data_IF_968098546868
#
_entry.id   IF_968098546868
#
_cell.length_a   1.000
_cell.length_b   1.000
_cell.length_c   1.000
_cell.angle_alpha   90.00
_cell.angle_beta   90.00
_cell.angle_gamma   90.00
#
_symmetry.space_group_name_H-M   'P 1'
#
loop_
_entity.id
_entity.type
_entity.pdbx_description
1 polymer ?
#
# COMPACT_ATOMS: atom_id res chain seq x y z
N UNK A 1 57.29 22.96 -39.74
CA UNK A 1 56.55 23.37 -38.22
C UNK A 1 55.35 22.11 -38.85
N UNK A 2 54.91 21.12 -38.89
CA UNK A 2 53.95 19.55 -38.86
C UNK A 2 52.81 19.90 -37.72
N UNK A 3 51.53 20.18 -38.32
CA UNK A 3 50.64 19.78 -37.44
C UNK A 3 50.41 18.96 -36.77
N UNK A 4 49.37 18.81 -35.32
CA UNK A 4 49.56 18.14 -34.51
C UNK A 4 48.77 16.92 -35.34
N UNK A 5 48.61 15.47 -35.02
CA UNK A 5 47.78 14.44 -35.24
C UNK A 5 47.15 14.34 -33.86
N UNK A 6 45.82 14.03 -34.07
CA UNK A 6 44.99 14.11 -33.29
C UNK A 6 44.88 12.15 -33.57
N UNK A 7 45.08 11.66 -32.44
CA UNK A 7 44.79 10.26 -32.31
C UNK A 7 43.66 10.11 -31.63
N UNK A 8 42.89 9.12 -32.58
CA UNK A 8 41.29 8.97 -32.17
C UNK A 8 41.14 8.10 -31.04
N UNK A 9 40.83 8.62 -30.02
CA UNK A 9 40.62 7.78 -28.79
C UNK A 9 39.52 6.69 -29.17
N UNK A 10 39.84 5.85 -29.14
CA UNK A 10 39.15 4.32 -29.15
C UNK A 10 38.36 4.45 -27.74
N UNK A 11 36.83 4.67 -28.01
CA UNK A 11 35.80 4.74 -27.05
C UNK A 11 35.49 3.08 -26.73
N UNK A 12 35.95 2.67 -25.95
CA UNK A 12 36.03 1.54 -24.94
C UNK A 12 34.48 1.14 -24.35
N UNK A 13 33.78 0.97 -24.96
CA UNK A 13 32.59 0.86 -25.30
C UNK A 13 32.74 -0.62 -23.46
N UNK A 14 31.77 0.05 -22.42
CA UNK A 14 32.02 -1.21 -21.37
C UNK A 14 31.00 -2.37 -21.91
N UNK A 15 31.51 -3.68 -21.84
CA UNK A 15 31.12 -5.03 -22.11
C UNK A 15 29.91 -5.09 -21.26
N UNK A 16 28.51 -5.22 -21.63
CA UNK A 16 27.59 -5.23 -20.78
C UNK A 16 27.62 -6.83 -20.55
N UNK A 17 27.80 -7.04 -18.95
CA UNK A 17 28.29 -8.61 -18.56
C UNK A 17 26.16 -8.74 -18.55
N UNK A 18 26.25 -9.56 -19.47
CA UNK A 18 24.81 -10.22 -18.63
C UNK A 18 24.13 -9.96 -17.77
N UNK A 19 22.63 -9.49 -18.01
CA UNK A 19 22.10 -9.53 -17.43
C UNK A 19 21.09 -10.84 -17.23
N UNK A 20 20.82 -11.37 -15.60
CA UNK A 20 20.32 -12.60 -15.95
C UNK A 20 19.08 -12.72 -16.58
N UNK A 21 18.88 -14.11 -17.51
CA UNK A 21 17.66 -13.53 -18.28
C UNK A 21 16.66 -14.37 -17.15
N UNK A 22 16.34 -14.14 -15.94
CA UNK A 22 14.94 -13.99 -15.26
C UNK A 22 14.74 -12.51 -15.09
N UNK A 23 14.99 -11.33 -16.00
CA UNK A 23 14.03 -10.62 -16.04
C UNK A 23 12.77 -11.00 -16.54
N UNK A 24 11.80 -11.05 -16.26
CA UNK A 24 10.10 -10.97 -15.82
C UNK A 24 10.29 -9.92 -16.69
N UNK A 25 9.95 -10.27 -17.95
CA UNK A 25 8.60 -9.18 -18.90
C UNK A 25 7.76 -8.93 -18.47
N UNK A 26 7.57 -7.75 -17.56
CA UNK A 26 6.30 -7.04 -17.51
C UNK A 26 5.43 -7.42 -17.99
N UNK A 27 4.38 -8.05 -17.89
CA UNK A 27 2.99 -8.71 -18.41
C UNK A 27 2.07 -7.26 -19.33
N UNK A 28 2.27 -6.18 -18.17
CA UNK A 28 1.83 -4.49 -18.58
C UNK A 28 2.60 -3.91 -18.98
N UNK A 29 1.69 -3.07 -19.79
CA UNK A 29 3.09 -1.93 -20.39
C UNK A 29 3.42 -0.90 -19.73
N UNK A 30 4.30 -0.09 -19.94
CA UNK A 30 4.38 1.25 -18.54
C UNK A 30 3.75 2.17 -18.79
N UNK A 31 2.98 2.49 -20.37
CA UNK A 31 1.63 3.37 -19.87
C UNK A 31 0.43 3.14 -19.17
N UNK A 32 0.51 1.58 -19.04
CA UNK A 32 -0.82 1.15 -18.30
C UNK A 32 -0.47 1.32 -16.88
N UNK A 33 0.61 0.77 -16.41
CA UNK A 33 1.49 1.13 -15.20
C UNK A 33 1.02 1.90 -14.61
N UNK A 34 1.46 3.08 -15.06
CA UNK A 34 1.08 4.75 -15.12
C UNK A 34 -0.44 5.36 -15.01
N UNK A 35 -0.93 4.50 -15.93
CA UNK A 35 -2.53 4.73 -15.57
C UNK A 35 -3.06 4.46 -14.17
N UNK A 36 -2.40 2.84 -14.38
CA UNK A 36 -3.32 2.18 -12.82
C UNK A 36 -2.63 2.87 -11.23
N UNK A 37 -1.52 3.18 -11.22
CA UNK A 37 -0.67 3.84 -10.65
C UNK A 37 -1.64 5.72 -9.94
N UNK A 38 -1.65 6.13 -11.35
CA UNK A 38 -2.13 7.64 -11.09
C UNK A 38 -3.92 7.35 -10.79
N UNK A 39 -4.43 6.48 -11.14
CA UNK A 39 -6.02 6.05 -11.25
C UNK A 39 -5.94 5.53 -9.57
N UNK A 40 -5.10 4.78 -9.37
CA UNK A 40 -5.27 4.00 -7.64
C UNK A 40 -4.91 5.32 -6.58
N UNK A 41 -3.66 6.18 -7.05
CA UNK A 41 -3.36 7.60 -6.17
C UNK A 41 -4.58 8.26 -6.05
N UNK A 42 -5.52 8.77 -6.99
CA UNK A 42 -6.83 9.14 -6.69
C UNK A 42 -7.10 8.75 -5.70
N UNK A 43 -7.50 7.16 -5.54
CA UNK A 43 -8.23 7.04 -4.38
C UNK A 43 -7.33 6.68 -3.22
N UNK A 44 -6.44 6.66 -3.05
CA UNK A 44 -5.72 6.96 -1.70
C UNK A 44 -5.80 8.28 -1.16
N UNK A 45 -6.07 9.24 -1.78
CA UNK A 45 -6.28 10.59 -1.60
C UNK A 45 -7.54 10.72 -0.62
N UNK A 46 -8.80 10.11 -2.05
CA UNK A 46 -9.84 9.97 -0.69
C UNK A 46 -10.23 9.16 0.28
N UNK A 47 -9.30 8.08 0.48
CA UNK A 47 -9.58 7.45 0.88
C UNK A 47 -9.14 7.46 2.43
N UNK A 48 -7.79 8.47 2.47
CA UNK A 48 -7.21 8.76 3.49
C UNK A 48 -7.14 8.72 4.67
N UNK A 49 -8.79 8.86 5.01
CA UNK A 49 -9.58 9.18 6.28
C UNK A 49 -9.77 7.91 7.19
N UNK A 50 -10.33 6.59 5.81
CA UNK A 50 -10.60 5.35 6.29
C UNK A 50 -9.15 4.53 6.99
N UNK A 51 -8.63 5.29 7.93
CA UNK A 51 -7.68 4.92 8.63
C UNK A 51 -7.84 3.14 9.18
N UNK A 52 -8.90 2.74 9.71
CA UNK A 52 -9.31 1.74 9.53
C UNK A 52 -9.74 0.51 8.86
N UNK A 53 -9.44 0.60 7.20
CA UNK A 53 -9.71 0.10 6.38
C UNK A 53 -11.18 0.41 5.36
N UNK A 54 -10.23 0.35 4.23
CA UNK A 54 -11.28 1.01 3.11
C UNK A 54 -12.31 -0.39 2.41
N UNK A 55 -13.05 -0.30 1.90
CA UNK A 55 -13.93 -1.33 1.11
C UNK A 55 -12.94 -1.71 -0.34
N UNK A 56 -12.68 -2.76 -0.50
CA UNK A 56 -11.92 -3.38 -1.83
C UNK A 56 -12.58 -2.89 -3.09
N UNK A 57 -14.20 -2.73 -2.85
CA UNK A 57 -14.53 -2.19 -4.48
C UNK A 57 -14.73 -0.69 -4.39
N UNK A 58 -14.45 0.18 -4.08
CA UNK A 58 -13.45 1.42 -4.07
C UNK A 58 -12.43 1.66 -5.06
N UNK A 59 -11.32 0.66 -4.74
CA UNK A 59 -10.38 -0.05 -5.91
C UNK A 59 -10.79 0.60 -7.26
N UNK A 60 -10.39 0.95 -8.38
CA UNK A 60 -10.40 1.32 -9.67
C UNK A 60 -10.09 -0.21 -10.56
N UNK A 61 -8.90 -0.68 -9.96
CA UNK A 61 -8.45 -2.22 -10.74
C UNK A 61 -8.03 -3.04 -9.27
N UNK A 62 -8.04 -4.52 -9.98
CA UNK A 62 -7.68 -5.38 -8.77
C UNK A 62 -6.51 -5.49 -7.75
N UNK A 63 -6.18 -5.67 -6.63
CA UNK A 63 -5.36 -5.46 -6.05
C UNK A 63 -3.55 -5.89 -6.61
N UNK A 64 -4.05 -6.91 -7.39
CA UNK A 64 -3.46 -7.50 -8.02
C UNK A 64 -2.23 -6.89 -9.33
N UNK A 65 -3.21 -6.36 -10.03
CA UNK A 65 -3.38 -5.15 -11.55
C UNK A 65 -2.28 -3.92 -10.63
N UNK A 66 -2.86 -3.30 -9.35
CA UNK A 66 -1.91 -2.71 -9.02
C UNK A 66 -0.53 -2.77 -8.32
N UNK A 67 -0.94 -3.91 -7.80
CA UNK A 67 0.77 -4.46 -7.37
C UNK A 67 1.80 -4.94 -8.23
N UNK A 68 1.42 -5.16 -9.72
CA UNK A 68 1.85 -5.27 -10.94
C UNK A 68 2.02 -3.68 -11.11
N UNK A 69 1.66 -3.00 -11.43
CA UNK A 69 1.40 -1.79 -12.00
C UNK A 69 2.72 -1.03 -10.80
N UNK A 70 2.93 -0.57 -9.79
CA UNK A 70 4.01 -0.35 -8.83
C UNK A 70 5.19 -1.12 -8.84
N UNK A 71 5.58 -2.56 -9.30
CA UNK A 71 6.47 -3.44 -9.41
C UNK A 71 7.35 -2.78 -10.28
N UNK A 72 6.37 -2.67 -11.71
CA UNK A 72 6.75 -2.00 -12.74
C UNK A 72 7.28 -1.04 -12.58
N UNK A 73 6.90 0.31 -11.72
CA UNK A 73 7.09 1.79 -12.05
C UNK A 73 8.34 1.40 -10.88
N UNK A 74 8.81 0.93 -9.63
CA UNK A 74 9.51 0.23 -9.08
C UNK A 74 10.81 -0.05 -10.27
N UNK A 75 10.64 -0.89 -10.61
CA UNK A 75 11.79 -1.20 -11.99
C UNK A 75 12.30 -0.43 -12.37
N UNK A 76 11.48 0.38 -12.58
CA UNK A 76 11.62 1.61 -13.69
C UNK A 76 11.96 2.90 -13.16
N UNK A 77 12.23 3.13 -11.57
CA UNK A 77 12.34 4.62 -10.91
C UNK A 77 14.12 4.37 -10.86
N UNK A 78 14.82 5.69 -11.12
CA UNK A 78 15.84 5.48 -10.30
C UNK A 78 15.73 5.78 -8.72
N UNK A 79 16.23 4.97 -7.91
CA UNK A 79 16.39 5.26 -6.48
C UNK A 79 16.30 6.84 -5.86
N UNK A 80 15.63 7.63 -5.60
CA UNK A 80 14.79 9.09 -5.01
C UNK A 80 13.54 8.44 -4.81
N UNK A 81 13.15 9.97 -4.32
CA UNK A 81 11.59 10.28 -3.36
C UNK A 81 10.67 9.54 -4.05
N UNK A 82 10.28 9.51 -5.49
CA UNK A 82 9.59 8.27 -5.87
C UNK A 82 9.76 6.63 -5.32
N UNK A 83 10.65 6.38 -5.04
CA UNK A 83 11.17 5.04 -4.47
C UNK A 83 9.56 4.77 -3.45
N UNK A 84 10.11 6.00 -2.10
CA UNK A 84 9.40 5.95 -0.90
C UNK A 84 8.00 6.07 -1.16
N UNK A 85 7.51 6.53 -1.91
CA UNK A 85 6.47 6.60 -2.53
C UNK A 85 5.52 5.31 -2.94
N UNK A 86 6.56 4.68 -3.88
CA UNK A 86 5.68 3.26 -4.28
C UNK A 86 5.41 2.46 -3.16
N UNK A 87 6.69 2.22 -2.36
CA UNK A 87 6.52 1.36 -1.51
C UNK A 87 5.50 1.64 0.10
N UNK A 88 5.09 3.31 -0.04
CA UNK A 88 3.94 3.53 0.16
C UNK A 88 2.48 3.24 -0.31
N UNK A 89 2.49 3.01 -1.31
CA UNK A 89 1.46 3.03 -1.72
C UNK A 89 0.88 1.42 -2.41
N UNK A 90 2.26 0.44 -2.50
CA UNK A 90 2.61 -0.75 -2.72
C UNK A 90 1.89 -1.50 -0.98
N UNK A 91 2.33 -1.00 0.06
CA UNK A 91 2.01 -1.36 1.12
C UNK A 91 0.73 -0.96 1.86
N UNK A 92 -0.23 0.43 1.56
CA UNK A 92 -1.06 0.87 1.38
C UNK A 92 -2.18 0.04 1.26
N UNK A 93 -1.87 -0.78 0.03
CA UNK A 93 -3.03 -1.81 -0.33
C UNK A 93 -3.44 -2.75 0.92
N UNK A 94 -3.07 -2.43 2.10
CA UNK A 94 -2.90 -3.62 2.71
C UNK A 94 -4.77 -2.79 3.07
N UNK A 95 -4.99 -1.72 3.10
CA UNK A 95 -6.10 -1.10 4.07
C UNK A 95 -6.98 -1.39 3.00
N UNK A 96 -6.87 -2.05 1.87
CA UNK A 96 -8.69 -2.07 1.23
C UNK A 96 -8.42 -3.78 1.37
N UNK A 97 -9.81 -3.80 2.04
CA UNK A 97 -10.53 -5.11 2.76
C UNK A 97 -11.82 -5.37 2.50
N UNK A 98 -12.38 -6.47 2.66
CA UNK A 98 -13.49 -7.08 2.02
C UNK A 98 -14.88 -5.67 2.58
N UNK A 99 -15.26 -5.47 1.56
CA UNK A 99 -16.48 -4.39 2.26
C UNK A 99 -17.19 -4.70 3.47
N UNK A 100 -17.65 -6.08 3.83
CA UNK A 100 -18.37 -6.35 4.82
C UNK A 100 -17.17 -6.12 6.45
N UNK A 101 -16.38 -6.71 6.21
CA UNK A 101 -15.51 -6.02 7.03
C UNK A 101 -14.92 -4.70 6.76
N UNK A 102 -14.91 -3.72 5.86
CA UNK A 102 -14.30 -2.02 6.07
C UNK A 102 -16.08 -1.77 6.72
N UNK A 103 -17.18 -2.39 6.54
CA UNK A 103 -18.22 -1.57 6.88
C UNK A 103 -18.56 -1.81 8.71
N UNK A 104 -17.62 -3.19 9.07
CA UNK A 104 -17.34 -2.88 10.85
C UNK A 104 -16.82 -2.18 11.00
N UNK A 105 -15.96 -2.03 10.34
CA UNK A 105 -14.45 -1.21 11.13
C UNK A 105 -14.87 0.62 10.47
N UNK A 106 -16.09 0.77 9.63
CA UNK A 106 -16.64 2.16 9.96
C UNK A 106 -17.87 2.42 10.84
N UNK A 107 -18.92 0.93 11.03
CA UNK A 107 -19.28 0.90 12.30
C UNK A 107 -18.77 1.17 13.88
N UNK A 108 -17.82 0.01 14.24
CA UNK A 108 -16.82 0.96 15.32
C UNK A 108 -16.45 2.25 15.28
N UNK A 109 -16.01 2.75 14.60
CA UNK A 109 -15.07 4.00 14.20
C UNK A 109 -16.30 5.03 14.87
N UNK A 110 -17.76 4.99 14.09
CA UNK A 110 -18.47 6.06 14.81
C UNK A 110 -19.13 5.42 16.28
N UNK A 111 -19.25 4.48 16.30
CA UNK A 111 -19.32 4.11 18.16
C UNK A 111 -18.35 4.79 19.04
N UNK A 112 -17.67 5.07 18.77
CA UNK A 112 -16.50 5.37 19.26
C UNK A 112 -16.62 6.70 19.33
N UNK A 113 -16.77 7.27 17.88
CA UNK A 113 -16.90 8.75 18.30
C UNK A 113 -18.00 9.11 18.90
N UNK A 114 -19.35 8.38 18.83
CA UNK A 114 -20.14 9.12 19.72
C UNK A 114 -20.08 9.01 21.26
N UNK A 115 -18.87 8.50 22.01
CA UNK A 115 -18.59 7.97 23.24
C UNK A 115 -17.60 9.28 23.43
N UNK A 116 -17.08 10.00 22.39
CA UNK A 116 -15.62 10.47 22.92
C UNK A 116 -17.18 11.99 22.08
N UNK A 117 -17.77 12.41 21.92
CA UNK A 117 -18.39 13.54 21.31
C UNK A 117 -19.64 13.94 22.20
N UNK A 118 -19.98 13.15 23.13
CA UNK A 118 -21.09 13.14 24.19
C UNK A 118 -22.44 13.40 23.15
N UNK A 119 -22.67 13.26 21.76
CA UNK A 119 -23.84 13.57 21.12
C UNK A 119 -24.67 12.41 21.07
N UNK A 120 -25.30 11.85 22.17
CA UNK A 120 -26.41 10.41 22.33
C UNK A 120 -27.38 10.48 21.40
N UNK A 121 -26.87 10.08 20.02
CA UNK A 121 -28.06 9.56 19.28
C UNK A 121 -27.84 8.23 19.93
N UNK A 122 -28.01 7.26 21.38
CA UNK A 122 -29.58 7.31 21.39
C UNK A 122 -29.37 7.20 23.07
N UNK A 123 -30.10 8.40 23.83
CA UNK A 123 -30.24 8.05 25.51
C UNK A 123 -31.44 6.86 25.10
N UNK A 124 -32.27 6.59 24.35
CA UNK A 124 -32.95 5.54 24.30
C UNK A 124 -32.51 4.12 23.62
N UNK A 125 -30.98 3.88 23.28
CA UNK A 125 -30.37 3.18 22.94
C UNK A 125 -29.47 2.04 23.63
N UNK A 126 -29.23 2.99 24.61
CA UNK A 126 -27.68 2.62 25.65
C UNK A 126 -28.77 1.71 26.98
N UNK A 127 -29.82 1.54 26.62
CA UNK A 127 -30.63 0.54 28.06
C UNK A 127 -31.08 -0.72 27.20
N UNK A 128 -30.54 -0.97 25.75
CA UNK A 128 -31.05 -1.89 25.13
C UNK A 128 -29.88 -2.87 25.44
N UNK A 129 -29.86 -4.43 26.27
CA UNK A 129 -29.09 -5.55 25.99
C UNK A 129 -28.50 -5.51 24.34
N UNK A 130 -28.93 -5.77 23.29
CA UNK A 130 -28.78 -6.08 22.18
C UNK A 130 -27.77 -4.90 21.21
N UNK A 131 -27.62 -3.35 22.11
CA UNK A 131 -26.78 -2.39 21.69
C UNK A 131 -25.33 -2.39 21.99
N UNK A 132 -25.31 -2.84 23.94
CA UNK A 132 -23.76 -3.24 24.49
C UNK A 132 -23.41 -4.50 23.39
N UNK A 133 -24.39 -5.81 23.30
CA UNK A 133 -23.85 -6.81 22.42
C UNK A 133 -23.25 -6.92 21.38
N UNK A 134 -23.83 -5.90 20.30
CA UNK A 134 -23.54 -5.52 19.11
C UNK A 134 -22.41 -4.67 18.64
N UNK A 135 -21.88 -3.14 19.96
CA UNK A 135 -20.86 -2.50 20.28
C UNK A 135 -19.77 -3.20 20.41
N UNK A 136 -19.78 -4.71 21.57
CA UNK A 136 -18.84 -5.34 22.07
C UNK A 136 -18.25 -6.65 20.76
N UNK A 137 -19.60 -7.03 20.00
CA UNK A 137 -19.02 -7.51 18.52
C UNK A 137 -18.30 -6.64 18.01
N UNK A 138 -18.72 -5.66 17.36
CA UNK A 138 -18.40 -4.61 16.27
C UNK A 138 -17.05 -4.25 16.84
N UNK A 139 -16.44 -3.97 18.19
CA UNK A 139 -15.49 -3.50 18.51
C UNK A 139 -14.47 -4.50 18.65
N UNK A 140 -14.91 -5.75 18.97
CA UNK A 140 -13.93 -7.07 19.10
C UNK A 140 -13.46 -7.87 17.74
N UNK A 141 -14.54 -7.08 16.68
CA UNK A 141 -14.33 -7.65 15.16
C UNK A 141 -12.92 -6.67 14.52
N UNK A 142 -13.28 -5.72 14.82
CA UNK A 142 -12.92 -4.77 14.31
C UNK A 142 -11.32 -4.69 14.93
N UNK A 143 -10.87 -5.02 15.91
CA UNK A 143 -9.24 -5.55 16.23
C UNK A 143 -8.73 -6.54 15.72
N UNK A 144 -9.62 -7.66 15.58
CA UNK A 144 -9.33 -8.77 14.65
C UNK A 144 -8.76 -7.95 13.32
N UNK A 145 -9.58 -7.55 12.58
CA UNK A 145 -9.44 -6.67 11.02
C UNK A 145 -8.33 -5.95 11.33
N UNK A 146 -8.23 -5.40 12.18
CA UNK A 146 -6.78 -4.32 12.19
C UNK A 146 -5.66 -5.32 12.60
N UNK A 147 -5.62 -6.43 13.22
CA UNK A 147 -5.00 -7.24 12.82
C UNK A 147 -4.46 -7.88 11.72
N UNK A 148 -5.58 -8.28 11.19
CA UNK A 148 -5.02 -8.76 9.66
C UNK A 148 -4.52 -7.76 8.94
N UNK A 149 -5.02 -7.00 8.93
CA UNK A 149 -4.34 -5.63 7.82
C UNK A 149 -3.14 -5.29 8.27
N UNK A 150 -2.70 -5.51 9.22
CA UNK A 150 -1.38 -5.65 9.78
C UNK A 150 -0.57 -6.71 9.68
N UNK A 151 -0.66 -7.68 9.60
CA UNK A 151 -0.24 -8.88 8.90
C UNK A 151 -0.22 -9.03 7.68
N UNK A 152 -0.94 -8.66 6.39
CA UNK A 152 -0.92 -7.84 5.33
C UNK A 152 0.06 -6.95 4.82
N UNK A 153 -0.15 -6.03 5.60
CA UNK A 153 1.17 -5.22 5.31
C UNK A 153 2.66 -5.18 5.42
N UNK A 154 2.91 -6.17 6.93
CA UNK A 154 4.40 -7.02 6.96
C UNK A 154 3.74 -7.62 5.56
N UNK A 155 3.40 -8.78 4.73
CA UNK A 155 3.61 -9.32 3.78
C UNK A 155 3.73 -8.47 2.66
N UNK A 156 3.44 -7.79 2.44
CA UNK A 156 3.29 -6.97 1.31
C UNK A 156 4.78 -6.14 1.43
N UNK A 157 5.32 -5.81 2.49
CA UNK A 157 6.40 -4.97 2.54
C UNK A 157 8.05 -6.22 2.15
N UNK A 158 7.74 -7.56 3.01
CA UNK A 158 8.66 -8.72 2.33
C UNK A 158 8.27 -9.07 1.32
N UNK A 159 7.67 -8.76 0.58
CA UNK A 159 7.58 -8.96 -0.76
C UNK A 159 8.28 -8.12 -2.26
N UNK A 160 8.67 -7.01 -1.31
CA UNK A 160 9.34 -5.94 -2.15
C UNK A 160 10.78 -5.85 -1.63
N UNK A 161 11.04 -5.88 -0.19
CA UNK A 161 12.35 -6.56 -0.19
C UNK A 161 12.04 -7.60 0.91
N UNK A 162 12.95 -8.76 0.72
CA UNK A 162 12.79 -9.73 1.88
C UNK A 162 13.99 -9.32 2.87
N UNK A 163 14.65 -8.41 2.74
CA UNK A 163 15.67 -7.97 3.72
C UNK A 163 15.19 -6.93 5.01
N UNK A 164 13.95 -6.34 4.65
CA UNK A 164 13.40 -5.06 5.10
C UNK A 164 12.70 -6.23 6.79
N UNK A 165 12.53 -7.19 6.89
CA UNK A 165 12.77 -7.78 8.66
C UNK A 165 13.21 -6.82 9.24
N UNK A 166 14.10 -6.28 9.27
CA UNK A 166 15.33 -5.33 9.75
C UNK A 166 14.18 -4.29 10.71
N UNK A 167 13.89 -3.29 9.94
CA UNK A 167 13.46 -2.33 9.96
C UNK A 167 12.11 -1.73 11.25
N UNK A 168 11.49 -2.76 11.81
CA UNK A 168 10.05 -2.89 12.39
C UNK A 168 10.95 -4.04 14.06
N UNK A 169 11.93 -5.00 13.65
CA UNK A 169 12.02 -5.67 14.55
C UNK A 169 13.46 -5.80 15.30
N UNK A 170 13.71 -4.77 15.78
CA UNK A 170 14.70 -4.77 17.28
C UNK A 170 15.05 -3.10 17.72
N UNK A 171 14.34 -2.99 18.45
CA UNK A 171 14.34 -1.92 19.82
C UNK A 171 15.68 -2.75 20.31
N UNK A 172 16.82 -1.96 20.21
CA UNK A 172 17.77 -2.13 20.97
C UNK A 172 17.71 -2.65 22.58
N UNK A 173 18.20 -3.79 22.97
CA UNK A 173 18.35 -3.91 24.24
C UNK A 173 20.01 -4.01 24.51
#
# INVERSE_FOLDING_TARGET
MNPPTITATKVIVPSIKTIPETFFLPSMDVKEAEKIINDYGKIMEKSAYMVFGAPISILPYSKDEIKEAIKIAIIFSKHGDDFSDLIVGYTGLSQYIDDKKACISILAINMMKEEVEGKGIAKDCKENKNYELIRDWCMAESIKIQEEILQEHKKLLKELDPTLDFVFGKGKK
#
